data_IF_839512194053
#
_entry.id   IF_839512194053
#
_cell.length_a   1.000
_cell.length_b   1.000
_cell.length_c   1.000
_cell.angle_alpha   90.00
_cell.angle_beta   90.00
_cell.angle_gamma   90.00
#
_symmetry.space_group_name_H-M   'P 1'
#
loop_
_entity.id
_entity.type
_entity.pdbx_description
1 polymer ?
#
# COMPACT_ATOMS: atom_id res chain seq x y z
N UNK A 1 -12.06 -9.12 7.88
CA UNK A 1 -11.44 -9.21 8.85
C UNK A 1 -11.93 -8.57 10.30
N UNK A 2 -12.65 -8.44 11.77
CA UNK A 2 -13.10 -7.19 12.68
C UNK A 2 -11.55 -7.20 13.42
N UNK A 3 -10.60 -6.23 13.41
CA UNK A 3 -9.78 -5.82 14.05
C UNK A 3 -10.26 -5.33 15.62
N UNK A 4 -10.29 -6.20 15.93
CA UNK A 4 -10.31 -6.45 17.49
C UNK A 4 -9.66 -4.87 17.93
N UNK A 5 -10.17 -4.10 18.61
CA UNK A 5 -10.07 -3.08 19.66
C UNK A 5 -9.14 -3.46 20.63
N UNK A 6 -8.66 -4.53 20.85
CA UNK A 6 -7.80 -5.07 21.78
C UNK A 6 -6.64 -5.47 21.28
N UNK A 7 -6.17 -4.60 20.04
CA UNK A 7 -5.05 -5.05 19.35
C UNK A 7 -4.19 -4.46 19.22
N UNK A 8 -3.19 -4.21 20.34
CA UNK A 8 -2.01 -3.64 20.51
C UNK A 8 -1.29 -2.80 19.75
N UNK A 9 -0.78 -3.76 18.20
CA UNK A 9 -0.34 -2.75 17.54
C UNK A 9 -1.53 -1.86 16.93
N UNK A 10 -2.81 -2.40 16.72
CA UNK A 10 -4.20 -1.23 16.32
C UNK A 10 -3.91 -0.33 17.06
N UNK A 11 -3.78 -0.10 18.42
CA UNK A 11 -3.71 1.25 19.78
C UNK A 11 -2.90 1.62 19.21
N UNK A 12 -1.77 1.34 19.11
CA UNK A 12 -0.41 1.96 18.56
C UNK A 12 -0.72 3.05 17.80
N UNK A 13 -1.34 2.08 16.73
CA UNK A 13 -1.30 3.12 15.32
C UNK A 13 -2.05 4.69 15.21
N UNK A 14 -3.45 4.43 16.35
CA UNK A 14 -4.32 5.08 16.47
C UNK A 14 -3.59 6.14 17.05
N UNK A 15 -2.80 6.09 18.22
CA UNK A 15 -2.07 6.70 19.10
C UNK A 15 -0.99 7.56 18.37
N UNK A 16 -0.14 6.98 17.35
CA UNK A 16 1.13 7.41 16.57
C UNK A 16 0.21 8.58 15.41
N UNK A 17 -1.51 8.34 15.11
CA UNK A 17 -2.04 9.20 14.18
C UNK A 17 -2.08 10.18 14.85
N UNK A 18 -3.17 10.56 15.80
CA UNK A 18 -3.27 11.18 16.97
C UNK A 18 -1.85 11.98 17.39
N UNK A 19 -0.85 11.35 17.79
CA UNK A 19 -0.09 12.27 18.39
C UNK A 19 0.68 13.16 16.92
N UNK A 20 0.63 12.53 15.61
CA UNK A 20 1.01 13.00 14.56
C UNK A 20 -0.18 14.36 14.14
N UNK A 21 -1.07 14.47 14.18
CA UNK A 21 -2.32 15.62 14.01
C UNK A 21 -1.92 16.83 14.97
N UNK A 22 -1.64 16.18 16.07
CA UNK A 22 -1.67 17.13 17.48
C UNK A 22 0.01 17.94 16.88
N UNK A 23 1.14 17.40 16.52
CA UNK A 23 2.26 17.88 16.53
C UNK A 23 2.38 18.25 15.00
N UNK A 24 1.52 17.93 14.05
CA UNK A 24 1.40 19.34 12.69
C UNK A 24 0.41 20.23 13.08
N UNK A 25 -0.71 20.26 13.93
CA UNK A 25 -1.28 21.25 14.30
C UNK A 25 -0.78 22.51 15.14
N UNK A 26 -0.06 21.75 16.13
CA UNK A 26 0.56 22.61 16.90
C UNK A 26 2.12 23.06 16.64
N UNK A 27 2.55 22.30 15.20
CA UNK A 27 3.82 22.81 14.54
C UNK A 27 3.37 24.18 13.77
N UNK A 28 1.88 24.41 13.44
CA UNK A 28 1.51 25.58 12.24
C UNK A 28 0.97 26.81 13.29
N UNK A 29 0.36 26.23 14.77
CA UNK A 29 -0.05 27.36 15.89
C UNK A 29 0.87 28.03 16.67
N UNK A 30 1.96 27.40 16.99
CA UNK A 30 3.24 27.27 17.98
C UNK A 30 3.82 28.52 18.66
N UNK A 31 3.66 29.02 16.95
CA UNK A 31 4.61 30.55 16.77
C UNK A 31 3.45 31.74 16.74
N UNK A 32 2.23 31.26 16.65
CA UNK A 32 1.05 32.61 17.25
C UNK A 32 0.47 32.87 18.27
N UNK A 33 0.98 31.44 18.78
CA UNK A 33 0.23 31.47 20.95
C UNK A 33 1.51 31.50 21.12
N UNK A 34 1.77 32.73 21.15
CA UNK A 34 2.47 33.98 22.73
C UNK A 34 2.90 33.18 23.90
N UNK A 35 1.57 33.14 24.78
CA UNK A 35 1.22 32.68 25.84
C UNK A 35 0.19 31.42 26.11
N UNK A 36 0.40 30.32 26.72
CA UNK A 36 -0.77 29.77 27.49
C UNK A 36 -0.53 29.09 28.49
N UNK A 37 -1.63 29.79 29.13
CA UNK A 37 -1.91 29.45 30.42
C UNK A 37 -0.77 30.36 31.65
N UNK A 38 -0.62 31.71 30.95
CA UNK A 38 0.03 32.75 31.44
C UNK A 38 1.44 32.27 30.87
N UNK A 39 2.06 31.37 30.67
CA UNK A 39 3.72 31.03 30.96
C UNK A 39 3.98 31.03 28.99
N UNK A 40 4.65 32.02 28.64
CA UNK A 40 5.40 32.34 27.55
C UNK A 40 5.76 31.26 26.77
N UNK A 41 5.84 30.99 25.58
CA UNK A 41 6.13 29.69 25.09
C UNK A 41 5.72 28.39 25.11
N UNK A 42 5.03 28.16 26.15
CA UNK A 42 4.26 26.87 26.36
C UNK A 42 3.75 25.86 25.70
N UNK A 43 3.72 26.67 24.44
CA UNK A 43 3.34 25.78 23.20
C UNK A 43 3.91 25.42 22.13
N UNK A 44 5.29 25.63 22.42
CA UNK A 44 6.47 25.11 21.64
C UNK A 44 7.26 23.83 22.11
N UNK A 45 7.07 23.95 23.67
CA UNK A 45 7.43 22.59 24.68
C UNK A 45 6.19 21.75 24.40
N UNK A 46 5.45 22.16 24.23
CA UNK A 46 3.69 20.67 24.33
C UNK A 46 4.20 20.42 22.78
N UNK A 47 4.56 20.80 21.63
CA UNK A 47 4.75 21.04 20.29
C UNK A 47 6.05 19.69 20.28
N UNK A 48 6.90 20.36 21.01
CA UNK A 48 8.30 18.87 21.05
C UNK A 48 8.24 18.13 21.87
N UNK A 49 7.10 17.69 23.16
CA UNK A 49 7.42 17.06 24.12
C UNK A 49 6.17 15.91 23.19
N UNK A 50 5.25 16.44 22.03
CA UNK A 50 4.31 15.64 21.17
C UNK A 50 4.71 14.96 20.20
N UNK A 51 5.77 15.72 19.59
CA UNK A 51 6.99 15.28 18.61
C UNK A 51 7.97 13.93 19.22
N UNK A 52 8.01 14.15 20.47
CA UNK A 52 8.70 13.20 21.01
C UNK A 52 8.20 11.80 20.95
N UNK A 53 7.00 12.08 22.05
CA UNK A 53 5.55 11.24 21.66
C UNK A 53 5.47 10.26 20.45
N UNK A 54 4.94 11.23 19.38
CA UNK A 54 5.05 10.32 18.25
C UNK A 54 6.46 9.53 17.96
N UNK A 55 7.41 9.88 17.61
CA UNK A 55 8.46 9.45 17.18
C UNK A 55 8.79 8.17 18.39
N UNK A 56 8.71 8.20 19.67
CA UNK A 56 8.04 7.07 20.34
C UNK A 56 7.03 6.12 19.78
N UNK A 57 6.13 6.12 19.74
CA UNK A 57 5.30 5.71 19.05
C UNK A 57 4.96 4.97 18.11
N UNK A 58 5.86 5.87 17.17
CA UNK A 58 5.84 5.14 15.46
C UNK A 58 6.98 3.66 15.73
N UNK A 59 7.93 4.10 16.84
CA UNK A 59 8.79 3.05 16.75
C UNK A 59 8.76 1.98 17.50
N UNK A 60 7.66 1.98 18.47
CA UNK A 60 6.68 1.04 19.12
C UNK A 60 6.10 0.02 18.00
N UNK A 61 5.42 0.63 17.13
CA UNK A 61 4.21 0.19 16.19
C UNK A 61 5.05 -0.62 15.27
N UNK A 62 6.41 -0.16 14.84
CA UNK A 62 7.36 -0.59 13.98
C UNK A 62 7.77 -2.11 14.55
N UNK A 63 8.18 -2.12 15.91
CA UNK A 63 8.54 -3.03 16.78
C UNK A 63 7.44 -3.88 16.35
N UNK A 64 6.19 -3.93 17.43
CA UNK A 64 5.24 -4.78 17.27
C UNK A 64 4.13 -5.10 15.56
N UNK A 65 4.79 -4.35 14.47
CA UNK A 65 4.48 -5.04 13.47
C UNK A 65 5.61 -6.59 12.54
N UNK A 66 6.63 -6.18 13.48
CA UNK A 66 7.87 -6.69 12.86
C UNK A 66 7.81 -8.26 13.96
N UNK A 67 7.75 -8.24 15.18
CA UNK A 67 7.82 -9.28 15.98
C UNK A 67 6.85 -9.45 17.07
N UNK A 68 6.46 -10.95 17.63
CA UNK A 68 5.66 -11.17 18.99
C UNK A 68 6.14 -10.11 19.97
N UNK A 69 4.90 -9.87 20.50
CA UNK A 69 4.91 -8.96 21.72
C UNK A 69 5.68 -9.31 23.07
N UNK A 70 5.46 -10.82 23.03
CA UNK A 70 6.90 -11.55 24.25
C UNK A 70 8.02 -11.18 23.48
N UNK A 71 8.60 -11.31 23.35
CA UNK A 71 9.87 -10.86 22.65
C UNK A 71 10.66 -9.56 22.73
N UNK A 72 9.56 -8.46 22.51
CA UNK A 72 10.22 -7.39 22.19
C UNK A 72 9.54 -6.12 23.96
N UNK A 73 9.40 -6.62 24.54
CA UNK A 73 8.84 -6.35 25.74
C UNK A 73 9.83 -5.93 26.66
N UNK A 74 10.87 -5.96 26.49
CA UNK A 74 12.28 -5.42 27.02
C UNK A 74 12.66 -3.78 26.93
N UNK A 75 12.86 -3.91 25.01
CA UNK A 75 12.79 -3.02 24.41
C UNK A 75 11.68 -1.85 24.39
N UNK A 76 10.33 -2.42 24.24
CA UNK A 76 9.30 -1.90 24.52
C UNK A 76 9.35 -0.78 25.84
N UNK A 77 9.61 -1.62 27.02
CA UNK A 77 10.26 -0.89 28.40
C UNK A 77 11.11 0.42 28.25
N UNK A 78 12.66 0.00 27.23
CA UNK A 78 13.56 0.79 27.17
C UNK A 78 13.06 2.60 26.59
N UNK A 79 12.47 2.10 25.47
CA UNK A 79 12.08 2.83 24.80
C UNK A 79 11.05 4.27 25.30
N UNK A 80 9.99 3.44 26.33
CA UNK A 80 8.81 4.22 26.80
C UNK A 80 9.87 4.79 28.26
N UNK A 81 10.99 3.89 28.94
CA UNK A 81 11.64 4.52 30.20
C UNK A 81 12.48 5.51 29.56
N UNK A 82 13.13 5.45 29.03
CA UNK A 82 13.91 6.60 27.73
C UNK A 82 13.13 8.09 27.64
N UNK A 83 12.19 7.24 26.74
CA UNK A 83 11.43 8.66 26.43
C UNK A 83 10.91 9.51 27.98
N UNK A 84 10.14 9.31 28.38
CA UNK A 84 9.74 9.63 30.22
C UNK A 84 10.78 10.51 30.53
N UNK A 85 11.90 9.93 30.53
CA UNK A 85 13.55 10.81 30.98
C UNK A 85 13.52 11.51 30.44
N UNK A 86 13.32 11.48 29.10
CA UNK A 86 13.81 12.48 28.06
C UNK A 86 12.66 14.19 28.29
N UNK A 87 11.28 13.64 28.27
CA UNK A 87 10.69 14.52 28.81
C UNK A 87 10.49 14.97 29.91
N UNK A 88 11.09 14.56 30.66
CA UNK A 88 11.76 15.60 32.14
C UNK A 88 12.68 16.24 31.97
N UNK A 89 13.48 15.92 31.20
CA UNK A 89 14.78 16.43 30.78
C UNK A 89 14.24 17.72 30.03
N UNK A 90 13.40 17.74 28.96
CA UNK A 90 13.26 18.70 27.98
C UNK A 90 12.45 19.74 28.56
N UNK A 91 11.47 19.15 29.66
CA UNK A 91 10.48 20.30 30.50
C UNK A 91 11.72 21.01 31.36
N UNK A 92 12.61 20.43 32.55
CA UNK A 92 13.53 21.28 33.46
C UNK A 92 14.11 22.37 32.33
N UNK A 93 15.16 21.74 31.70
CA UNK A 93 15.54 22.64 30.09
C UNK A 93 14.92 23.40 30.01
N UNK A 94 13.55 23.31 29.44
CA UNK A 94 12.78 24.37 28.71
C UNK A 94 12.41 25.72 29.78
N UNK A 95 12.37 25.00 31.38
CA UNK A 95 11.67 26.20 32.13
C UNK A 95 13.02 27.12 32.78
N UNK A 96 14.16 26.22 32.76
CA UNK A 96 15.58 27.00 32.86
C UNK A 96 15.77 28.10 31.93
N UNK A 97 15.69 27.99 30.51
CA UNK A 97 16.11 28.22 29.40
C UNK A 97 14.58 29.80 29.12
N UNK A 98 13.43 29.48 30.04
CA UNK A 98 12.30 30.19 29.21
C UNK A 98 12.27 31.15 30.38
N UNK A 99 13.06 32.19 30.02
CA UNK A 99 13.32 33.53 30.87
C UNK A 99 12.09 34.80 30.39
N UNK A 100 11.79 35.74 31.59
CA UNK A 100 11.15 36.25 30.81
C UNK A 100 11.17 37.60 29.86
N UNK A 101 10.30 37.69 28.86
CA UNK A 101 11.09 38.21 27.41
C UNK A 101 12.13 37.36 26.73
N UNK A 102 11.77 36.51 26.83
CA UNK A 102 12.45 35.38 26.09
C UNK A 102 11.90 34.90 24.60
N UNK A 103 12.10 35.65 23.09
CA UNK A 103 11.24 35.50 22.18
C UNK A 103 10.89 33.96 21.60
N UNK A 104 9.89 33.48 21.30
CA UNK A 104 9.41 32.32 21.08
C UNK A 104 10.48 31.70 19.56
N UNK A 105 11.26 32.58 18.75
CA UNK A 105 12.35 32.08 18.20
C UNK A 105 13.18 31.76 18.52
N UNK A 106 13.98 32.15 19.74
CA UNK A 106 14.60 31.36 20.45
C UNK A 106 14.30 29.78 20.16
N UNK A 107 13.73 29.26 20.95
CA UNK A 107 13.30 27.95 20.92
C UNK A 107 12.75 27.04 19.35
N UNK A 108 12.38 27.95 18.67
CA UNK A 108 11.69 27.62 17.54
C UNK A 108 12.90 27.58 16.44
N UNK A 109 13.80 28.53 16.51
CA UNK A 109 14.73 28.61 15.58
C UNK A 109 15.99 28.48 15.84
N UNK A 110 16.72 28.92 17.12
CA UNK A 110 17.88 29.04 17.74
C UNK A 110 18.81 30.22 18.75
N UNK A 111 18.83 29.89 19.76
CA UNK A 111 19.77 31.24 20.93
C UNK A 111 21.01 30.91 21.00
N UNK A 112 22.06 32.35 21.05
CA UNK A 112 22.84 31.89 21.85
C UNK A 112 22.86 31.68 23.35
N UNK A 113 21.89 31.66 24.01
CA UNK A 113 21.89 30.90 25.44
C UNK A 113 22.38 29.32 25.45
N UNK A 114 23.27 28.96 25.94
CA UNK A 114 23.97 27.76 26.31
C UNK A 114 22.58 26.56 26.46
N UNK A 115 21.50 26.90 27.60
CA UNK A 115 20.20 26.59 27.99
C UNK A 115 19.67 25.97 26.88
N UNK A 116 19.47 26.84 26.01
CA UNK A 116 18.44 27.05 25.15
C UNK A 116 18.99 26.42 23.40
N UNK A 117 20.70 26.18 23.76
CA UNK A 117 21.26 25.13 22.88
C UNK A 117 21.23 24.03 23.34
N UNK A 118 21.24 23.43 24.23
CA UNK A 118 21.53 22.74 25.02
C UNK A 118 19.82 21.42 24.82
N UNK A 119 18.62 22.53 25.12
CA UNK A 119 17.49 21.83 24.84
C UNK A 119 16.85 21.60 23.64
N UNK A 120 17.48 22.57 22.47
CA UNK A 120 16.89 21.90 21.26
C UNK A 120 17.95 21.19 20.27
N UNK A 121 19.56 21.03 20.63
CA UNK A 121 20.28 19.65 20.72
C UNK A 121 19.68 18.57 21.20
N UNK A 122 19.76 18.36 22.37
CA UNK A 122 18.51 17.27 22.99
C UNK A 122 17.80 16.45 22.20
N UNK A 123 16.58 17.52 21.77
CA UNK A 123 15.00 17.36 21.13
C UNK A 123 15.77 17.36 19.54
N UNK A 124 16.87 17.36 18.97
CA UNK A 124 17.10 17.12 17.16
C UNK A 124 17.51 15.32 17.44
N UNK A 125 17.99 15.32 18.24
CA UNK A 125 18.74 13.75 18.75
C UNK A 125 17.95 13.09 19.10
N UNK A 126 16.87 13.52 19.81
CA UNK A 126 15.68 12.76 20.40
C UNK A 126 15.06 12.14 18.63
N UNK A 127 14.55 13.38 17.74
CA UNK A 127 14.06 12.81 16.32
C UNK A 127 15.17 12.31 15.46
N UNK A 128 16.64 12.42 15.69
CA UNK A 128 17.29 11.20 14.53
C UNK A 128 17.56 9.98 15.28
N UNK A 129 17.30 9.68 16.51
CA UNK A 129 17.55 8.43 16.67
C UNK A 129 16.45 7.23 16.68
N UNK A 130 15.43 7.90 16.19
CA UNK A 130 14.29 7.11 15.57
C UNK A 130 14.30 6.94 14.37
N UNK A 131 15.10 8.21 13.66
CA UNK A 131 14.90 7.97 12.07
C UNK A 131 16.39 6.80 11.82
N UNK A 132 17.13 6.62 11.93
CA UNK A 132 18.21 5.92 11.86
C UNK A 132 17.59 4.62 12.54
N UNK A 133 17.09 4.43 13.71
CA UNK A 133 16.74 2.88 14.27
C UNK A 133 15.47 2.16 13.07
N UNK A 134 14.52 3.29 13.07
CA UNK A 134 13.63 2.78 11.92
C UNK A 134 14.07 2.25 10.10
N UNK A 135 14.95 2.98 9.88
CA UNK A 135 15.40 3.15 8.56
C UNK A 135 16.47 1.67 8.67
N UNK A 136 17.18 1.04 9.84
CA UNK A 136 17.79 -0.16 10.04
C UNK A 136 17.35 -1.30 10.37
N UNK A 137 16.04 -0.80 10.83
CA UNK A 137 14.53 -1.83 10.91
C UNK A 137 14.19 -2.25 9.82
N UNK A 138 13.78 -0.85 9.51
CA UNK A 138 12.84 -1.17 7.67
C UNK A 138 13.39 -2.51 6.44
N UNK A 139 14.45 -2.15 6.64
CA UNK A 139 15.12 -2.96 4.90
C UNK A 139 15.31 -4.41 5.66
N UNK A 140 15.54 -4.94 6.81
CA UNK A 140 15.59 -6.08 6.77
C UNK A 140 14.16 -7.33 6.71
N UNK A 141 13.55 -6.39 7.49
CA UNK A 141 11.97 -6.96 7.71
C UNK A 141 11.60 -6.62 5.85
N UNK A 142 12.04 -5.88 5.13
CA UNK A 142 11.00 -5.84 3.97
C UNK A 142 11.63 -6.55 3.19
N UNK A 143 12.63 -7.37 3.38
CA UNK A 143 13.39 -8.36 2.39
C UNK A 143 13.03 -9.94 2.99
N UNK A 144 12.32 -9.74 4.12
CA UNK A 144 11.78 -11.25 4.95
C UNK A 144 10.57 -11.66 4.43
N UNK A 145 9.36 -9.90 4.56
CA UNK A 145 8.36 -10.25 4.85
C UNK A 145 7.99 -11.29 2.86
N UNK A 146 6.61 -12.02 3.47
CA UNK A 146 6.04 -12.34 2.26
C UNK A 146 4.70 -11.61 1.63
N UNK A 147 4.33 -10.67 2.33
CA UNK A 147 2.94 -9.72 2.14
C UNK A 147 3.51 -8.40 1.49
N UNK A 148 2.84 -8.21 0.05
CA UNK A 148 3.29 -7.16 -0.76
C UNK A 148 3.35 -5.71 -0.04
N UNK A 149 2.12 -5.62 0.44
CA UNK A 149 1.98 -4.32 0.75
C UNK A 149 2.48 -4.00 2.24
N UNK A 150 2.86 -4.96 3.03
CA UNK A 150 3.84 -4.41 4.03
C UNK A 150 4.95 -4.42 3.52
N UNK A 151 5.36 -4.93 2.69
CA UNK A 151 6.97 -4.82 2.17
C UNK A 151 6.82 -2.96 1.90
N UNK A 152 5.91 -2.95 1.06
CA UNK A 152 6.09 -1.80 0.45
C UNK A 152 5.72 -0.44 1.60
N UNK A 153 5.06 -0.82 2.33
CA UNK A 153 5.20 0.45 3.71
C UNK A 153 6.45 0.36 4.38
N UNK A 154 7.31 -0.60 4.70
CA UNK A 154 8.23 -0.57 5.04
C UNK A 154 9.29 -0.24 4.34
N UNK A 155 9.33 -0.01 2.91
CA UNK A 155 10.14 0.69 2.28
C UNK A 155 10.35 2.26 2.47
N UNK A 156 8.99 2.75 2.02
CA UNK A 156 8.38 4.02 2.38
C UNK A 156 8.57 4.41 3.50
N UNK A 157 8.44 3.73 4.73
CA UNK A 157 8.82 4.36 6.03
C UNK A 157 10.66 4.29 6.44
N UNK A 158 11.42 3.27 5.36
CA UNK A 158 12.82 3.51 5.06
C UNK A 158 12.79 4.79 4.12
N UNK A 159 12.49 5.36 3.78
CA UNK A 159 12.57 6.62 2.38
C UNK A 159 12.08 7.76 3.78
N UNK A 160 11.03 7.85 4.20
CA UNK A 160 10.21 8.96 5.09
C UNK A 160 11.48 9.37 6.05
N UNK A 161 11.86 7.98 6.94
CA UNK A 161 13.07 8.23 7.87
C UNK A 161 14.10 8.60 7.09
N UNK A 162 15.09 8.73 6.21
CA UNK A 162 15.99 9.07 5.53
C UNK A 162 15.91 10.51 4.91
N UNK A 163 14.71 11.06 4.80
CA UNK A 163 14.40 12.06 5.06
C UNK A 163 14.25 13.51 5.96
N UNK A 164 13.84 12.33 6.93
CA UNK A 164 13.14 13.30 8.34
C UNK A 164 14.85 12.89 8.69
N UNK A 165 16.18 12.15 8.88
CA UNK A 165 17.32 12.44 9.04
C UNK A 165 17.73 13.57 8.61
N UNK A 166 17.53 14.26 7.40
CA UNK A 166 18.31 14.99 6.82
C UNK A 166 17.46 16.29 7.22
N UNK A 167 16.17 16.37 7.97
CA UNK A 167 15.81 17.17 8.37
C UNK A 167 16.18 17.40 9.69
N UNK A 168 16.86 16.17 10.38
CA UNK A 168 17.58 16.71 11.59
C UNK A 168 18.81 17.34 11.42
N UNK A 169 19.41 16.85 10.40
CA UNK A 169 20.66 17.04 9.97
C UNK A 169 20.77 18.98 9.54
N UNK A 170 19.64 18.86 9.03
CA UNK A 170 19.88 20.82 8.49
C UNK A 170 19.09 21.60 9.51
N UNK A 171 18.62 20.94 10.26
CA UNK A 171 17.73 21.55 11.42
C UNK A 171 19.13 22.01 12.36
N UNK A 172 19.99 20.80 12.95
CA UNK A 172 21.05 20.96 13.68
C UNK A 172 21.80 22.39 13.44
N UNK A 173 22.16 22.30 12.16
CA UNK A 173 22.83 23.39 11.63
C UNK A 173 22.09 24.74 11.77
N UNK A 174 20.82 25.08 11.31
CA UNK A 174 20.19 25.83 11.87
C UNK A 174 20.23 26.18 13.56
N UNK A 175 20.06 25.54 14.40
CA UNK A 175 20.33 25.94 15.83
C UNK A 175 21.57 26.06 16.39
N UNK A 176 22.99 25.74 15.39
CA UNK A 176 24.11 25.84 16.48
C UNK A 176 24.70 27.50 15.13
N UNK A 177 23.69 27.35 13.86
CA UNK A 177 24.57 29.22 13.07
C UNK A 177 24.54 30.03 14.34
N UNK A 178 23.32 30.30 14.86
CA UNK A 178 23.55 31.96 15.88
C UNK A 178 24.54 31.99 17.11
N UNK A 179 24.79 30.62 17.39
CA UNK A 179 26.03 30.42 18.34
C UNK A 179 27.16 30.68 17.72
N UNK A 180 27.56 30.36 16.58
CA UNK A 180 28.66 30.47 15.70
C UNK A 180 29.05 32.01 14.55
N UNK A 181 28.03 32.82 14.67
CA UNK A 181 27.82 34.28 14.21
C UNK A 181 27.31 34.36 12.67
N UNK A 182 27.18 32.72 12.53
CA UNK A 182 26.56 32.27 10.41
C UNK A 182 25.41 32.91 10.56
N UNK A 183 24.51 33.77 9.17
CA UNK A 183 23.91 34.23 8.46
C UNK A 183 23.38 33.13 7.61
N UNK A 184 22.40 32.03 7.78
CA UNK A 184 22.12 31.12 6.43
C UNK A 184 21.34 31.84 5.81
N UNK A 185 20.16 32.86 5.55
CA UNK A 185 19.54 33.32 4.85
C UNK A 185 18.64 32.76 4.51
N UNK A 186 18.67 32.59 2.76
CA UNK A 186 17.36 31.71 2.40
C UNK A 186 17.25 30.03 3.08
N UNK A 187 19.02 29.47 3.51
CA UNK A 187 19.06 28.09 4.20
C UNK A 187 17.83 27.87 5.18
N UNK A 188 17.45 28.61 5.86
CA UNK A 188 16.66 28.58 7.25
C UNK A 188 15.49 27.79 6.73
N UNK A 189 14.99 27.51 5.44
CA UNK A 189 13.36 26.86 4.99
C UNK A 189 13.57 25.83 4.63
N UNK A 190 14.93 25.29 4.91
CA UNK A 190 15.48 23.56 4.30
C UNK A 190 14.73 22.83 5.07
N UNK A 191 15.14 22.78 6.03
CA UNK A 191 14.63 22.34 7.79
C UNK A 191 12.96 21.83 7.23
N UNK A 192 12.48 22.71 6.96
CA UNK A 192 10.91 23.07 7.34
C UNK A 192 10.21 21.98 5.75
N UNK A 193 11.38 22.14 4.69
CA UNK A 193 10.44 21.67 3.49
C UNK A 193 11.38 20.24 3.80
N UNK A 194 12.19 19.57 4.39
CA UNK A 194 12.31 18.22 4.75
C UNK A 194 11.57 17.45 5.71
N UNK A 195 11.08 18.68 6.43
CA UNK A 195 10.26 18.28 7.58
C UNK A 195 8.53 18.04 7.08
N UNK A 196 8.44 18.66 6.25
CA UNK A 196 6.72 18.13 5.26
C UNK A 196 7.09 17.33 4.44
N UNK A 197 8.11 16.89 3.97
CA UNK A 197 8.03 16.24 2.80
C UNK A 197 7.87 14.74 3.93
N UNK A 198 9.07 14.81 4.74
CA UNK A 198 9.11 13.66 5.21
C UNK A 198 7.89 12.86 6.41
N UNK A 199 7.06 13.92 6.64
CA UNK A 199 5.75 13.59 7.29
C UNK A 199 4.69 13.09 6.58
N UNK A 200 5.03 13.51 4.94
CA UNK A 200 3.93 13.13 4.12
C UNK A 200 4.12 11.82 4.05
N UNK A 201 5.25 11.17 3.53
CA UNK A 201 5.78 9.96 2.66
C UNK A 201 5.75 9.05 4.09
N UNK A 202 5.98 9.52 5.61
CA UNK A 202 5.94 8.83 6.68
C UNK A 202 4.45 8.61 6.96
N UNK A 203 3.24 9.55 6.94
CA UNK A 203 2.08 9.14 6.87
C UNK A 203 1.76 8.34 6.09
N UNK A 204 2.01 8.45 4.70
CA UNK A 204 1.66 7.59 3.60
C UNK A 204 2.14 6.22 3.68
N UNK A 205 2.81 6.19 4.15
CA UNK A 205 3.74 4.46 4.55
C UNK A 205 2.35 4.05 5.72
N UNK A 206 2.59 4.53 6.86
CA UNK A 206 1.60 4.22 7.79
C UNK A 206 0.39 3.36 7.57
N UNK A 207 -0.02 4.71 6.62
CA UNK A 207 -1.76 3.77 6.42
C UNK A 207 -1.88 3.43 5.08
N UNK A 208 -0.74 3.21 4.68
CA UNK A 208 -0.68 2.12 3.12
C UNK A 208 -1.39 0.60 3.69
N UNK A 209 -0.81 -0.35 4.57
CA UNK A 209 -1.28 -1.52 5.01
C UNK A 209 -2.75 -1.11 5.25
N UNK A 210 -3.48 -0.39 5.19
CA UNK A 210 -5.02 -0.34 5.59
C UNK A 210 -6.10 -0.37 4.76
N UNK A 211 -4.97 0.20 3.36
CA UNK A 211 -6.21 0.40 2.35
C UNK A 211 -5.81 -0.12 1.09
N UNK A 212 -4.39 -0.42 1.39
CA UNK A 212 -3.26 -1.33 0.28
C UNK A 212 -4.26 -2.78 -0.44
N UNK A 213 -4.56 -3.30 0.36
CA UNK A 213 -5.51 -4.52 -0.01
C UNK A 213 -6.30 -4.66 -0.91
N UNK A 214 -7.66 -3.16 -0.25
CA UNK A 214 -8.99 -2.83 -1.11
C UNK A 214 -8.37 -2.15 -2.33
N UNK A 215 -7.03 -1.75 -2.59
CA UNK A 215 -6.49 -1.40 -3.97
C UNK A 215 -6.44 -2.51 -4.77
N UNK A 216 -5.78 -3.94 -4.07
CA UNK A 216 -5.47 -4.56 -4.71
C UNK A 216 -6.72 -5.92 -4.63
N UNK A 217 -8.17 -5.77 -4.40
CA UNK A 217 -8.92 -6.39 -4.73
C UNK A 217 -9.99 -5.54 -5.41
N UNK A 218 -10.08 -4.28 -5.63
CA UNK A 218 -10.06 -3.63 -6.49
C UNK A 218 -9.21 -3.73 -8.29
N UNK A 219 -8.44 -4.03 -8.03
CA UNK A 219 -7.28 -4.36 -9.37
C UNK A 219 -7.77 -5.64 -9.45
N UNK A 220 -7.82 -6.36 -9.09
CA UNK A 220 -8.43 -8.42 -8.77
C UNK A 220 -9.48 -7.94 -9.98
N UNK A 221 -10.50 -6.88 -9.17
CA UNK A 221 -12.40 -7.15 -10.02
C UNK A 221 -12.20 -6.75 -10.64
N UNK A 222 -11.14 -5.44 -11.41
CA UNK A 222 -11.25 -4.95 -12.69
C UNK A 222 -11.01 -5.77 -13.83
N UNK A 223 -9.85 -6.12 -13.39
CA UNK A 223 -8.98 -7.45 -14.26
C UNK A 223 -10.15 -8.85 -14.63
N UNK A 224 -10.67 -9.02 -13.14
CA UNK A 224 -11.37 -10.13 -13.35
C UNK A 224 -12.61 -9.96 -14.47
N UNK A 225 -13.00 -8.66 -14.48
CA UNK A 225 -14.70 -8.14 -15.54
C UNK A 225 -13.53 -7.97 -16.47
N UNK A 226 -12.87 -7.33 -16.76
CA UNK A 226 -12.14 -7.45 -18.58
C UNK A 226 -12.62 -8.94 -18.79
N UNK A 227 -11.94 -9.42 -18.37
CA UNK A 227 -11.77 -10.91 -18.64
C UNK A 227 -12.75 -11.45 -19.02
N UNK A 228 -13.90 -11.51 -17.99
CA UNK A 228 -15.54 -11.65 -18.12
C UNK A 228 -16.03 -11.00 -19.82
N UNK A 229 -16.16 -9.81 -19.90
CA UNK A 229 -16.24 -9.36 -20.93
C UNK A 229 -15.39 -9.70 -22.18
N UNK A 230 -14.29 -9.88 -21.90
CA UNK A 230 -13.63 -10.53 -22.92
C UNK A 230 -13.94 -11.46 -23.82
N UNK A 231 -14.22 -12.90 -23.10
CA UNK A 231 -15.02 -13.74 -23.13
C UNK A 231 -16.15 -14.08 -23.91
N UNK A 232 -16.84 -12.92 -23.55
CA UNK A 232 -18.41 -13.03 -24.13
C UNK A 232 -18.82 -13.18 -25.15
N UNK A 233 -17.58 -12.86 -26.54
CA UNK A 233 -18.42 -13.19 -28.05
C UNK A 233 -18.29 -14.95 -27.99
N UNK A 234 -17.21 -15.11 -27.90
CA UNK A 234 -16.81 -16.75 -28.05
C UNK A 234 -17.48 -17.27 -26.88
N UNK A 235 -18.43 -17.47 -25.80
CA UNK A 235 -19.27 -17.99 -24.96
C UNK A 235 -20.44 -17.81 -25.81
N UNK A 236 -21.31 -16.84 -25.96
CA UNK A 236 -21.88 -16.39 -26.75
C UNK A 236 -22.36 -17.02 -27.81
N UNK A 237 -21.58 -17.02 -28.85
CA UNK A 237 -21.71 -17.98 -29.87
C UNK A 237 -21.78 -19.17 -29.81
N UNK A 238 -20.96 -20.08 -28.66
CA UNK A 238 -21.26 -21.33 -27.92
C UNK A 238 -22.49 -21.31 -27.51
N UNK A 239 -22.65 -20.90 -26.81
CA UNK A 239 -24.52 -20.71 -26.10
C UNK A 239 -25.61 -21.15 -27.39
N UNK A 240 -25.26 -19.88 -28.42
CA UNK A 240 -26.56 -20.21 -29.49
C UNK A 240 -26.01 -21.94 -29.97
N UNK A 241 -25.09 -21.95 -30.44
CA UNK A 241 -25.32 -23.56 -31.24
C UNK A 241 -25.66 -24.27 -30.01
N UNK A 242 -25.21 -24.41 -28.91
CA UNK A 242 -25.66 -25.46 -27.48
C UNK A 242 -26.16 -24.97 -26.25
N UNK A 243 -27.40 -24.47 -26.50
CA UNK A 243 -28.16 -23.96 -24.91
C UNK A 243 -27.79 -24.42 -23.75
N UNK A 244 -27.45 -25.92 -23.68
CA UNK A 244 -27.38 -26.96 -22.34
C UNK A 244 -26.21 -26.79 -21.63
N UNK A 245 -25.28 -25.93 -22.26
CA UNK A 245 -23.85 -25.31 -21.64
C UNK A 245 -24.09 -24.51 -20.79
N UNK A 246 -24.99 -24.30 -20.70
CA UNK A 246 -25.43 -22.33 -19.51
C UNK A 246 -25.79 -22.92 -18.32
N UNK A 247 -25.80 -23.52 -17.41
CA UNK A 247 -26.34 -23.31 -16.36
C UNK A 247 -27.48 -22.54 -16.29
N UNK A 248 -27.68 -21.30 -16.45
CA UNK A 248 -29.02 -20.10 -16.13
C UNK A 248 -28.44 -19.43 -17.59
N UNK A 249 -30.11 -19.34 -17.95
CA UNK A 249 -30.33 -18.79 -18.90
C UNK A 249 -29.29 -17.35 -18.64
N UNK A 250 -28.89 -16.72 -20.12
CA UNK A 250 -28.31 -14.92 -19.90
C UNK A 250 -29.72 -14.06 -19.26
N UNK A 251 -29.08 -13.49 -18.50
CA UNK A 251 -29.98 -12.78 -18.34
C UNK A 251 -30.51 -11.26 -19.52
N UNK A 252 -31.66 -11.55 -19.38
CA UNK A 252 -31.87 -10.22 -20.59
C UNK A 252 -31.30 -8.77 -20.16
N UNK A 253 -30.22 -8.25 -21.05
CA UNK A 253 -29.15 -7.22 -20.38
C UNK A 253 -28.19 -7.29 -19.29
N UNK A 254 -26.81 -7.95 -19.68
CA UNK A 254 -25.73 -8.21 -18.89
C UNK A 254 -25.58 -6.87 -17.55
N UNK A 255 -26.47 -6.76 -16.93
CA UNK A 255 -26.53 -5.45 -16.12
C UNK A 255 -26.82 -6.18 -14.44
N UNK A 256 -26.27 -7.30 -14.53
CA UNK A 256 -26.32 -7.51 -12.81
C UNK A 256 -24.63 -7.62 -12.50
N UNK A 257 -24.50 -6.46 -11.72
CA UNK A 257 -23.33 -5.84 -11.23
C UNK A 257 -23.56 -6.10 -9.84
N UNK A 258 -23.30 -7.51 -9.77
CA UNK A 258 -23.02 -7.95 -8.29
C UNK A 258 -21.62 -7.96 -8.30
N UNK A 259 -20.90 -7.40 -7.61
CA UNK A 259 -19.28 -6.99 -7.10
C UNK A 259 -18.76 -8.49 -6.66
N UNK A 260 -19.94 -8.81 -5.57
CA UNK A 260 -19.38 -10.35 -4.87
C UNK A 260 -19.45 -11.18 -5.31
N UNK A 261 -19.80 -11.99 -7.11
CA UNK A 261 -20.11 -12.90 -7.14
C UNK A 261 -18.90 -13.08 -8.87
N UNK A 262 -17.94 -12.13 -8.93
CA UNK A 262 -17.72 -11.86 -10.39
C UNK A 262 -16.57 -13.41 -10.62
N UNK A 263 -15.78 -13.66 -9.30
CA UNK A 263 -14.59 -14.79 -9.71
C UNK A 263 -15.38 -16.02 -10.09
N UNK A 264 -16.63 -16.49 -9.28
CA UNK A 264 -17.54 -17.02 -9.86
C UNK A 264 -18.32 -17.39 -11.05
N UNK A 265 -18.63 -15.86 -11.65
CA UNK A 265 -19.21 -16.00 -12.79
C UNK A 265 -17.82 -15.78 -13.73
N UNK A 266 -16.93 -16.00 -13.42
CA UNK A 266 -16.04 -16.07 -14.32
C UNK A 266 -15.42 -17.07 -14.68
N UNK A 267 -15.47 -18.36 -13.39
CA UNK A 267 -14.89 -19.46 -13.50
C UNK A 267 -16.65 -20.30 -14.09
N UNK A 268 -16.94 -19.84 -13.67
CA UNK A 268 -18.48 -20.42 -14.51
C UNK A 268 -18.60 -20.42 -15.93
N UNK A 269 -18.10 -19.12 -16.29
CA UNK A 269 -17.94 -18.78 -18.00
C UNK A 269 -16.69 -19.90 -18.57
N UNK A 270 -15.74 -19.37 -17.71
CA UNK A 270 -14.30 -20.20 -18.79
C UNK A 270 -15.08 -22.36 -18.64
N UNK A 271 -15.70 -22.61 -17.66
CA UNK A 271 -16.75 -24.13 -17.76
C UNK A 271 -17.08 -24.03 -18.58
N UNK A 272 -18.29 -22.81 -19.34
CA UNK A 272 -18.99 -23.14 -20.00
C UNK A 272 -18.67 -23.44 -21.39
N UNK A 273 -17.44 -22.09 -21.76
CA UNK A 273 -16.67 -22.19 -22.99
C UNK A 273 -16.12 -23.49 -22.96
N UNK A 274 -15.45 -24.41 -22.07
CA UNK A 274 -14.61 -25.26 -22.62
C UNK A 274 -15.81 -26.47 -22.17
N UNK A 275 -16.92 -26.97 -21.76
CA UNK A 275 -18.13 -27.32 -22.37
C UNK A 275 -18.22 -27.57 -23.43
N UNK A 276 -18.97 -25.88 -24.18
CA UNK A 276 -19.24 -25.59 -25.65
C UNK A 276 -18.36 -26.35 -26.65
N UNK A 277 -16.06 -26.05 -26.35
CA UNK A 277 -15.44 -26.54 -26.99
C UNK A 277 -15.80 -28.11 -27.10
N UNK A 278 -15.99 -28.68 -26.05
CA UNK A 278 -16.23 -30.22 -26.08
C UNK A 278 -17.64 -30.82 -26.97
N UNK A 279 -18.54 -29.78 -26.82
CA UNK A 279 -19.35 -30.35 -27.87
C UNK A 279 -19.47 -30.27 -29.04
N UNK A 280 -18.58 -29.40 -29.56
CA UNK A 280 -17.72 -29.27 -30.95
C UNK A 280 -16.42 -30.00 -31.56
N UNK A 281 -16.60 -30.71 -30.89
CA UNK A 281 -14.96 -31.99 -31.02
C UNK A 281 -15.28 -32.99 -32.23
N UNK A 282 -16.74 -33.31 -32.64
CA UNK A 282 -17.41 -34.18 -33.57
C UNK A 282 -17.19 -33.44 -34.79
N UNK A 283 -17.52 -31.77 -34.58
CA UNK A 283 -17.25 -31.07 -36.20
C UNK A 283 -16.09 -30.48 -36.28
N UNK A 284 -15.11 -30.65 -35.67
CA UNK A 284 -13.85 -30.21 -36.14
C UNK A 284 -13.05 -30.65 -36.77
N UNK A 285 -12.10 -30.16 -37.54
CA UNK A 285 -11.36 -30.93 -38.64
C UNK A 285 -9.89 -30.68 -38.18
N UNK A 286 -9.01 -32.02 -37.87
CA UNK A 286 -7.50 -32.25 -37.24
C UNK A 286 -6.73 -32.04 -38.41
N UNK A 287 -7.11 -30.97 -39.08
CA UNK A 287 -5.82 -30.52 -39.85
C UNK A 287 -4.52 -29.80 -39.05
N UNK A 288 -3.36 -30.39 -39.26
CA UNK A 288 -2.35 -29.64 -38.09
C UNK A 288 -2.70 -28.06 -39.15
N UNK A 289 -2.70 -27.26 -37.72
CA UNK A 289 -2.39 -25.89 -37.95
C UNK A 289 -0.59 -25.13 -38.26
N UNK A 290 -0.92 -24.41 -38.94
CA UNK A 290 0.23 -23.86 -39.61
C UNK A 290 1.77 -23.13 -39.07
N UNK A 291 2.27 -23.36 -38.42
CA UNK A 291 3.14 -22.23 -37.69
C UNK A 291 2.91 -20.47 -37.84
N UNK A 292 2.33 -20.23 -36.51
CA UNK A 292 1.50 -18.84 -36.98
C UNK A 292 0.46 -18.90 -35.43
N UNK A 293 -0.12 -17.74 -35.57
CA UNK A 293 -0.98 -17.42 -34.09
C UNK A 293 -2.01 -18.46 -33.43
N UNK A 294 -1.62 -19.28 -32.69
CA UNK A 294 -2.06 -20.59 -32.44
C UNK A 294 -3.62 -19.91 -31.30
N UNK A 295 -3.91 -18.84 -31.29
CA UNK A 295 -5.43 -18.03 -30.72
C UNK A 295 -6.40 -17.85 -32.02
N UNK A 296 -5.42 -17.34 -33.34
CA UNK A 296 -6.76 -17.10 -34.17
C UNK A 296 -6.73 -18.29 -35.33
N UNK A 297 -5.63 -19.55 -34.79
CA UNK A 297 -5.83 -20.68 -35.84
C UNK A 297 -7.15 -21.35 -34.44
N UNK A 298 -6.86 -21.25 -33.61
CA UNK A 298 -8.37 -22.38 -32.77
C UNK A 298 -9.28 -21.22 -33.15
N UNK A 299 -9.47 -20.30 -32.92
CA UNK A 299 -10.42 -19.10 -33.22
C UNK A 299 -11.06 -19.57 -34.97
N UNK A 300 -10.41 -19.48 -35.92
CA UNK A 300 -11.02 -20.18 -36.80
C UNK A 300 -11.70 -21.95 -36.88
N UNK A 301 -11.16 -22.89 -35.83
CA UNK A 301 -11.18 -24.34 -36.42
C UNK A 301 -12.67 -23.87 -35.16
N UNK A 302 -12.62 -23.26 -34.30
CA UNK A 302 -13.92 -23.16 -33.92
C UNK A 302 -15.04 -22.33 -34.75
N UNK A 303 -14.78 -21.43 -35.36
CA UNK A 303 -15.66 -20.91 -36.27
C UNK A 303 -16.32 -21.92 -37.34
N UNK A 304 -15.10 -22.71 -38.00
CA UNK A 304 -15.81 -23.37 -38.80
C UNK A 304 -16.49 -25.10 -38.10
N UNK A 305 -16.09 -25.31 -37.54
CA UNK A 305 -16.97 -26.31 -36.35
C UNK A 305 -18.39 -25.90 -36.00
N UNK A 306 -18.55 -24.39 -35.73
CA UNK A 306 -19.89 -23.72 -35.70
C UNK A 306 -21.11 -23.74 -36.37
N UNK A 307 -19.94 -23.35 -37.55
CA UNK A 307 -20.87 -23.39 -38.96
C UNK A 307 -21.25 -24.87 -39.98
N UNK A 308 -20.62 -26.03 -39.38
CA UNK A 308 -20.76 -27.27 -39.72
C UNK A 308 -21.82 -27.95 -39.06
N UNK A 309 -22.05 -27.61 -37.94
CA UNK A 309 -23.21 -28.07 -37.08
C UNK A 309 -24.37 -27.20 -37.18
N UNK A 310 -24.14 -26.21 -37.75
CA UNK A 310 -25.70 -25.02 -37.89
C UNK A 310 -25.61 -25.90 -38.96
N UNK A 311 -24.98 -26.08 -40.11
CA UNK A 311 -25.49 -26.55 -41.88
C UNK A 311 -25.76 -28.11 -41.55
N UNK A 312 -25.74 -28.68 -40.25
CA UNK A 312 -26.76 -30.00 -39.92
C UNK A 312 -25.70 -31.14 -40.72
N UNK A 313 -24.60 -30.90 -40.71
CA UNK A 313 -23.64 -31.80 -40.97
C UNK A 313 -23.50 -33.23 -40.00
N UNK A 314 -23.27 -34.31 -40.39
CA UNK A 314 -23.36 -35.48 -39.60
C UNK A 314 -21.63 -35.20 -38.99
N UNK A 315 -22.22 -35.90 -37.62
CA UNK A 315 -20.67 -35.87 -36.59
C UNK A 315 -19.62 -36.91 -36.96
N UNK A 316 -18.40 -36.61 -37.56
CA UNK A 316 -17.57 -37.76 -37.86
C UNK A 316 -17.33 -38.44 -35.95
N UNK A 317 -17.36 -39.88 -36.65
CA UNK A 317 -17.42 -40.69 -35.43
C UNK A 317 -16.22 -40.53 -34.56
N UNK A 318 -16.45 -40.13 -33.50
CA UNK A 318 -15.18 -39.72 -32.42
C UNK A 318 -14.77 -40.91 -32.08
N UNK A 319 -13.43 -41.36 -32.72
CA UNK A 319 -12.81 -42.21 -31.87
C UNK A 319 -11.06 -41.43 -31.63
N UNK A 320 -11.16 -41.92 -30.20
CA UNK A 320 -9.75 -41.10 -29.20
C UNK A 320 -9.68 -39.72 -28.54
N UNK A 321 -10.21 -39.85 -27.32
CA UNK A 321 -10.47 -38.55 -26.81
C UNK A 321 -9.01 -38.09 -25.82
N UNK A 322 -7.90 -38.37 -26.16
CA UNK A 322 -6.58 -38.28 -25.80
C UNK A 322 -5.41 -37.46 -26.69
N UNK A 323 -5.90 -36.72 -27.42
CA UNK A 323 -5.41 -35.44 -28.27
C UNK A 323 -5.93 -33.99 -28.21
N UNK A 324 -6.79 -33.68 -27.21
CA UNK A 324 -6.82 -32.13 -27.41
C UNK A 324 -6.64 -31.39 -25.92
N UNK A 325 -6.05 -32.43 -24.81
CA UNK A 325 -5.74 -31.85 -23.49
C UNK A 325 -4.44 -31.02 -23.91
N UNK A 326 -3.57 -30.60 -24.58
CA UNK A 326 -2.64 -30.45 -25.17
C UNK A 326 -1.96 -28.73 -24.75
N UNK A 327 -3.45 -27.87 -24.36
CA UNK A 327 -3.11 -26.59 -23.47
C UNK A 327 -3.41 -26.77 -21.73
N UNK A 328 -2.98 -27.71 -21.50
CA UNK A 328 -2.92 -27.62 -20.03
C UNK A 328 -2.37 -26.98 -19.30
N UNK A 329 -3.20 -25.80 -19.32
CA UNK A 329 -3.06 -24.62 -18.17
C UNK A 329 -2.39 -24.71 -16.86
N UNK A 330 -1.55 -24.79 -16.68
CA UNK A 330 -1.36 -24.90 -15.43
C UNK A 330 -1.87 -23.97 -14.21
N UNK A 331 -2.70 -23.05 -14.36
CA UNK A 331 -3.20 -22.33 -13.58
C UNK A 331 -4.25 -21.81 -14.46
N UNK A 332 -5.43 -21.49 -13.35
CA UNK A 332 -6.68 -20.56 -13.78
C UNK A 332 -6.12 -19.62 -15.01
N UNK A 333 -5.34 -18.89 -14.15
CA UNK A 333 -5.18 -17.87 -14.66
C UNK A 333 -4.69 -17.78 -16.25
N UNK A 334 -3.78 -18.76 -16.34
CA UNK A 334 -3.36 -18.70 -17.69
C UNK A 334 -4.33 -19.17 -18.26
N UNK A 335 -5.25 -20.09 -18.39
CA UNK A 335 -6.63 -20.38 -18.59
C UNK A 335 -7.56 -19.50 -19.03
N UNK A 336 -7.97 -18.78 -18.18
CA UNK A 336 -8.51 -17.23 -18.74
C UNK A 336 -7.57 -16.57 -19.83
N UNK A 337 -6.25 -16.65 -19.68
CA UNK A 337 -4.96 -15.56 -20.72
C UNK A 337 -5.85 -16.02 -21.86
N UNK A 338 -5.37 -17.17 -22.04
CA UNK A 338 -5.68 -18.18 -23.44
C UNK A 338 -6.83 -18.13 -23.67
N UNK A 339 -8.02 -18.20 -23.43
CA UNK A 339 -9.26 -17.72 -23.43
C UNK A 339 -9.58 -16.84 -23.80
N UNK A 340 -9.39 -15.76 -23.03
CA UNK A 340 -9.50 -14.00 -23.76
C UNK A 340 -9.01 -14.03 -25.01
N UNK A 341 -7.19 -14.35 -25.41
CA UNK A 341 -6.89 -14.11 -26.59
C UNK A 341 -7.89 -15.04 -27.74
N UNK A 342 -8.16 -16.29 -27.65
CA UNK A 342 -9.17 -17.32 -28.85
C UNK A 342 -10.35 -15.87 -28.69
N UNK A 343 -10.48 -15.78 -27.56
CA UNK A 343 -12.38 -14.55 -27.77
C UNK A 343 -11.76 -13.81 -28.97
N UNK A 344 -10.78 -12.90 -28.21
CA UNK A 344 -10.01 -11.64 -28.82
C UNK A 344 -10.08 -12.23 -30.79
N UNK A 345 -9.56 -13.15 -30.72
CA UNK A 345 -9.40 -13.65 -32.19
C UNK A 345 -10.55 -13.87 -33.10
N UNK A 346 -11.21 -14.81 -32.70
CA UNK A 346 -12.93 -15.24 -32.60
C UNK A 346 -13.36 -13.78 -32.89
N UNK A 347 -14.02 -12.95 -32.41
CA UNK A 347 -14.37 -11.27 -32.73
C UNK A 347 -13.62 -10.66 -33.43
N UNK A 348 -12.85 -11.03 -34.20
CA UNK A 348 -12.15 -10.57 -35.43
C UNK A 348 -12.61 -11.16 -36.57
N UNK A 349 -13.23 -12.59 -36.91
CA UNK A 349 -13.94 -13.71 -37.32
C UNK A 349 -15.09 -12.85 -37.92
N UNK A 350 -16.20 -12.90 -37.22
CA UNK A 350 -17.53 -12.56 -37.12
C UNK A 350 -17.55 -10.93 -36.66
#
# INVERSE_FOLDING_TARGET
MRRSWRDPAYIVLMTTLILQCVTFTLGALSLSIGSLFGIPNLAILILHLAAVAYCISAQLLLMLWANPLAEIRTRIRAWIVSGAVLFVVLTVLFFIGNKPGTPGTAFAVGSGDPVILTYLLLFIVSQAVPCVTIYLQCLPYARSTSRVWLRRTLKTLAVGAVVLFCYCATRAVNIVSPALGWHLGAWAIVPSVFSALGIVIVSFGLTMPSWGEHVSSVARWQRNYRSYRALYPLWHSLYESSPGIALEPPAEGDTDRRWSDLHYRLHRRVIEIRDGWRALRPYMDRADTPDGDQAMAEARKIRQALEAKTSGLTPAESQDNSAFDDHDAKTFEAEVAWLTQVSAAYGKLV
#
